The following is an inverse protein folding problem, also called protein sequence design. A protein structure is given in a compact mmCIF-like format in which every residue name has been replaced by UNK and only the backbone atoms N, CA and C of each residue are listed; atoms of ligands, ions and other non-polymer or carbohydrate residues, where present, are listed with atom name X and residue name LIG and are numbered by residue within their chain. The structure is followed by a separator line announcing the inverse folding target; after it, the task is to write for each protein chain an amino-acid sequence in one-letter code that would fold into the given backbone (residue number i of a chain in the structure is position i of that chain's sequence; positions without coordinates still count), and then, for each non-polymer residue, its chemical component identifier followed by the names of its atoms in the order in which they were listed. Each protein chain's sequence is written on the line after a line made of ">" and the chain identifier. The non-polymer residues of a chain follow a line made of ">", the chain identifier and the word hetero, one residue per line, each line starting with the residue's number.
data_IF_818784828608
#
_entry.id   IF_818784828608
#
_cell.length_a   1.000
_cell.length_b   1.000
_cell.length_c   1.000
_cell.angle_alpha   90.00
_cell.angle_beta   90.00
_cell.angle_gamma   90.00
#
_symmetry.space_group_name_H-M   'P 1'
#
loop_
_entity.id
_entity.type
_entity.pdbx_description
1 polymer ?
#
# COMPACT_ATOMS: atom_id res chain seq x y z
N UNK A 1 -0.66 14.43 -29.88
CA UNK A 1 0.45 14.93 -28.88
C UNK A 1 0.18 14.11 -27.84
N UNK A 2 1.69 13.04 -27.69
CA UNK A 2 1.70 12.03 -26.89
C UNK A 2 2.21 12.43 -25.67
N UNK A 3 1.43 12.39 -24.64
CA UNK A 3 1.71 11.84 -23.35
C UNK A 3 2.94 11.28 -22.78
N UNK A 4 3.79 11.71 -21.96
CA UNK A 4 4.93 10.89 -22.01
C UNK A 4 4.81 10.20 -20.43
N UNK A 5 4.48 8.60 -20.49
CA UNK A 5 4.16 8.06 -19.75
C UNK A 5 5.04 7.91 -18.92
N UNK A 6 4.46 8.12 -17.95
CA UNK A 6 5.28 7.78 -16.38
C UNK A 6 6.68 6.19 -16.08
N UNK A 7 6.30 5.57 -16.90
CA UNK A 7 7.26 4.81 -17.12
C UNK A 7 8.37 5.01 -17.55
N UNK A 8 8.53 5.98 -18.05
CA UNK A 8 9.90 6.51 -19.07
C UNK A 8 10.15 7.43 -18.19
N UNK A 9 10.36 8.05 -16.98
CA UNK A 9 10.85 8.39 -15.64
C UNK A 9 11.56 7.42 -14.91
N UNK A 10 10.71 6.18 -14.69
CA UNK A 10 11.36 4.95 -13.76
C UNK A 10 12.62 3.94 -14.30
N UNK A 11 12.84 4.43 -15.68
CA UNK A 11 14.01 4.04 -16.72
C UNK A 11 14.70 4.43 -16.35
N UNK A 12 14.96 6.06 -16.24
CA UNK A 12 16.33 6.66 -15.98
C UNK A 12 16.19 7.29 -14.41
N UNK A 13 17.57 6.33 -13.75
CA UNK A 13 18.55 6.11 -12.70
C UNK A 13 19.47 6.73 -12.85
N UNK A 14 19.33 8.41 -13.28
CA UNK A 14 20.14 9.74 -13.90
C UNK A 14 19.44 10.98 -13.28
N UNK A 15 20.47 11.53 -13.01
CA UNK A 15 20.21 12.98 -12.87
C UNK A 15 20.24 13.58 -14.30
N UNK A 16 19.19 14.20 -14.90
CA UNK A 16 18.86 14.91 -15.91
C UNK A 16 18.44 16.43 -15.75
N UNK A 17 19.49 17.47 -15.50
CA UNK A 17 18.89 18.61 -15.51
C UNK A 17 17.70 18.72 -16.55
N UNK A 18 16.62 19.76 -15.82
CA UNK A 18 15.46 19.60 -17.18
C UNK A 18 15.68 21.31 -17.58
N UNK A 19 15.91 21.02 -19.29
CA UNK A 19 15.69 22.09 -20.14
C UNK A 19 14.89 23.17 -20.04
N UNK A 20 13.71 23.72 -19.16
CA UNK A 20 12.78 24.48 -19.67
C UNK A 20 12.36 25.66 -18.50
N UNK A 21 13.45 26.08 -18.40
CA UNK A 21 13.34 27.55 -17.73
C UNK A 21 12.73 28.85 -18.88
N UNK A 22 11.62 28.81 -18.82
CA UNK A 22 10.88 29.93 -19.27
C UNK A 22 9.10 30.02 -19.06
N UNK A 23 8.93 30.26 -17.94
CA UNK A 23 6.88 31.02 -17.64
C UNK A 23 7.58 31.82 -16.52
N UNK A 24 7.62 33.17 -16.68
CA UNK A 24 6.92 34.23 -15.80
C UNK A 24 7.39 34.20 -14.05
N UNK A 25 7.81 35.10 -13.93
CA UNK A 25 8.19 35.34 -12.17
C UNK A 25 7.15 35.53 -11.93
N UNK A 26 6.52 34.96 -10.70
CA UNK A 26 5.77 35.71 -9.64
C UNK A 26 6.59 35.61 -8.48
N UNK A 27 7.27 36.51 -8.23
CA UNK A 27 8.70 36.30 -6.96
C UNK A 27 7.56 36.59 -5.92
N UNK A 28 7.11 35.14 -5.10
CA UNK A 28 6.61 35.26 -3.81
C UNK A 28 8.18 34.58 -2.60
N UNK A 29 9.04 34.77 -2.27
CA UNK A 29 10.39 34.96 -1.73
C UNK A 29 9.77 33.21 -1.07
N UNK A 30 10.97 32.49 -0.62
CA UNK A 30 12.14 31.78 0.11
C UNK A 30 12.26 30.57 -0.02
N UNK A 31 13.73 30.36 -0.69
CA UNK A 31 14.18 29.42 -1.09
C UNK A 31 14.37 28.10 0.22
N UNK A 32 13.62 27.05 -0.50
CA UNK A 32 13.60 26.35 0.88
C UNK A 32 14.77 25.62 0.50
N UNK A 33 15.63 25.59 1.39
CA UNK A 33 17.06 25.02 1.58
C UNK A 33 17.24 23.64 0.61
N UNK A 34 17.85 24.01 -0.14
CA UNK A 34 18.35 22.47 -1.41
C UNK A 34 19.29 21.34 -0.67
N UNK A 35 18.45 20.98 0.61
CA UNK A 35 18.28 19.71 1.11
C UNK A 35 18.09 18.50 0.50
N UNK A 36 19.70 17.81 0.04
CA UNK A 36 19.78 16.73 -0.38
C UNK A 36 19.14 15.92 -0.10
N UNK A 37 17.75 14.94 -0.48
CA UNK A 37 16.94 13.81 -0.06
C UNK A 37 17.95 13.15 1.00
N UNK A 38 17.31 12.59 1.85
CA UNK A 38 17.92 12.18 2.93
C UNK A 38 18.35 10.51 2.42
N UNK A 39 19.39 9.85 2.84
CA UNK A 39 19.56 8.47 2.42
C UNK A 39 18.82 7.50 2.87
N UNK A 40 17.98 7.32 3.52
CA UNK A 40 16.68 6.24 3.36
C UNK A 40 15.74 6.44 2.22
N UNK A 41 15.28 7.51 2.06
CA UNK A 41 14.37 8.52 1.25
C UNK A 41 15.31 7.76 -0.68
N UNK A 42 16.42 8.04 -0.76
CA UNK A 42 17.13 7.84 -1.79
C UNK A 42 16.87 5.91 -1.95
N UNK A 43 16.91 5.08 -1.04
CA UNK A 43 17.02 3.43 -0.68
C UNK A 43 15.63 3.40 -1.19
N UNK A 44 14.93 4.01 -1.23
CA UNK A 44 13.41 3.96 -1.55
C UNK A 44 13.17 3.53 -2.79
N UNK A 45 11.86 2.94 -3.38
CA UNK A 45 11.65 3.22 -5.06
C UNK A 45 10.15 3.33 -4.41
N UNK A 46 9.80 3.87 -5.87
CA UNK A 46 7.96 4.28 -6.40
C UNK A 46 7.33 3.12 -6.36
N UNK A 47 5.99 2.94 -5.63
CA UNK A 47 5.26 2.31 -5.60
C UNK A 47 4.67 2.18 -7.07
N UNK A 48 3.97 0.50 -7.30
CA UNK A 48 3.87 0.29 -8.72
C UNK A 48 1.99 -0.45 -8.75
N UNK A 49 1.53 -0.37 -6.78
CA UNK A 49 0.47 -0.79 -6.52
C UNK A 49 -0.05 -0.11 -5.71
N UNK A 50 -1.41 0.70 -5.64
CA UNK A 50 -2.17 1.20 -4.77
C UNK A 50 -3.31 0.74 -4.19
N UNK A 51 -3.97 0.94 -2.76
CA UNK A 51 -5.10 0.21 -2.23
C UNK A 51 -6.19 0.28 -3.19
N UNK A 52 -6.75 1.69 -2.85
CA UNK A 52 -7.73 1.80 -3.61
C UNK A 52 -8.08 3.41 -4.60
N UNK A 53 -8.92 3.75 -5.21
CA UNK A 53 -8.61 4.93 -6.02
C UNK A 53 -8.58 6.18 -4.88
N UNK A 54 -9.74 5.88 -3.77
CA UNK A 54 -9.83 6.91 -2.79
C UNK A 54 -8.59 7.64 -2.14
N UNK A 55 -7.91 5.98 -1.95
CA UNK A 55 -6.48 6.24 -1.14
C UNK A 55 -5.91 7.53 -1.90
N UNK A 56 -5.57 7.06 -3.25
CA UNK A 56 -4.45 7.84 -4.01
C UNK A 56 -4.76 8.77 -4.64
N UNK A 57 -6.82 9.77 -5.02
CA UNK A 57 -7.00 10.90 -5.07
C UNK A 57 -6.93 11.54 -3.90
N UNK A 58 -7.07 11.02 -2.36
CA UNK A 58 -6.41 12.15 -1.15
C UNK A 58 -5.64 12.02 -1.25
N UNK A 59 -4.31 10.89 -1.15
CA UNK A 59 -2.97 11.13 -0.79
C UNK A 59 -2.05 11.83 -2.35
N UNK A 60 -2.47 11.87 -3.07
CA UNK A 60 -1.92 12.83 -4.02
C UNK A 60 -1.95 14.39 -4.15
N UNK A 61 -3.50 14.84 -3.48
CA UNK A 61 -3.36 15.95 -3.45
C UNK A 61 -2.23 16.60 -2.07
N UNK A 62 -2.67 15.03 -0.97
CA UNK A 62 -1.69 16.20 0.28
C UNK A 62 0.12 15.90 -0.67
N UNK A 63 0.44 15.44 -1.47
CA UNK A 63 1.65 14.85 -2.19
C UNK A 63 2.07 16.44 -2.16
N UNK A 64 1.12 17.27 -3.15
CA UNK A 64 1.28 18.53 -3.91
C UNK A 64 1.16 19.32 -2.91
N UNK A 65 0.30 19.26 -2.35
CA UNK A 65 0.74 20.53 -0.62
C UNK A 65 1.79 19.98 0.10
N UNK A 66 2.67 18.78 0.44
CA UNK A 66 3.57 18.92 0.81
C UNK A 66 4.98 19.17 0.18
N UNK A 67 4.99 18.68 -0.56
CA UNK A 67 6.46 18.57 -1.13
C UNK A 67 5.86 18.92 -2.93
N UNK A 68 5.50 20.21 -3.31
CA UNK A 68 5.33 20.92 -4.28
C UNK A 68 6.20 20.69 -5.12
N UNK A 69 7.61 20.93 -5.19
CA UNK A 69 8.86 20.35 -5.86
C UNK A 69 9.32 18.82 -6.37
N UNK A 70 8.62 17.95 -5.57
CA UNK A 70 8.90 16.65 -6.07
C UNK A 70 7.92 15.84 -6.86
N UNK A 71 8.00 15.41 -7.55
CA UNK A 71 7.04 14.91 -8.85
C UNK A 71 6.06 13.93 -7.59
N UNK A 72 4.87 13.80 -7.60
CA UNK A 72 3.31 13.50 -6.98
C UNK A 72 4.18 11.83 -6.82
N UNK A 73 4.58 11.30 -7.63
CA UNK A 73 4.63 9.79 -7.49
C UNK A 73 5.77 8.86 -6.83
N UNK A 74 6.99 10.32 -6.41
CA UNK A 74 7.90 10.07 -5.03
C UNK A 74 7.38 9.97 -4.32
N UNK A 75 6.35 10.29 -3.75
CA UNK A 75 5.75 10.42 -2.53
C UNK A 75 5.52 8.95 -1.91
N UNK A 76 5.39 8.72 -2.56
CA UNK A 76 4.60 7.03 -2.87
C UNK A 76 5.57 5.73 -2.96
N UNK A 77 6.35 5.74 -1.74
CA UNK A 77 7.28 4.84 -1.85
C UNK A 77 7.62 3.64 -0.89
N UNK A 78 8.17 2.90 -1.82
CA UNK A 78 8.47 1.05 -0.71
C UNK A 78 10.13 1.56 -0.08
N UNK A 79 10.11 1.63 0.98
CA UNK A 79 11.97 1.58 1.40
C UNK A 79 12.24 0.04 2.11
N UNK A 80 13.45 -0.31 2.04
CA UNK A 80 13.81 -1.37 2.49
C UNK A 80 14.22 -1.48 3.89
N UNK A 81 13.64 -2.47 4.39
CA UNK A 81 14.22 -2.65 5.78
C UNK A 81 14.96 -4.24 5.95
N UNK A 82 15.59 -4.62 6.88
CA UNK A 82 16.20 -5.63 7.40
C UNK A 82 14.82 -6.11 7.72
N UNK A 83 15.12 -7.61 7.73
CA UNK A 83 13.34 -8.42 7.70
C UNK A 83 14.05 -8.68 9.80
N UNK A 84 13.04 -8.25 10.61
CA UNK A 84 13.01 -8.44 11.85
C UNK A 84 11.35 -9.01 11.78
N UNK A 85 11.37 -9.85 13.41
CA UNK A 85 10.61 -11.11 13.62
C UNK A 85 9.01 -9.96 13.93
N UNK A 86 9.28 -8.47 14.37
CA UNK A 86 8.21 -7.95 14.81
C UNK A 86 6.98 -7.53 13.08
N UNK A 87 8.11 -7.16 12.07
CA UNK A 87 7.65 -6.84 11.40
C UNK A 87 7.39 -7.58 9.87
N UNK A 88 8.31 -8.72 9.75
CA UNK A 88 8.47 -9.88 8.74
C UNK A 88 8.13 -9.78 7.37
N UNK A 89 8.32 -8.39 7.27
CA UNK A 89 8.48 -7.75 5.59
C UNK A 89 9.86 -7.31 5.33
N UNK A 90 10.45 -7.78 4.32
CA UNK A 90 12.09 -6.57 4.11
C UNK A 90 11.97 -5.27 3.66
N UNK A 91 10.47 -4.66 3.51
CA UNK A 91 10.20 -3.64 3.42
C UNK A 91 9.12 -2.67 3.97
N UNK A 92 9.35 -1.75 4.12
CA UNK A 92 8.32 -0.51 4.58
C UNK A 92 7.60 0.08 3.59
N UNK A 93 5.41 0.00 3.27
CA UNK A 93 5.06 0.53 2.68
C UNK A 93 4.39 1.41 3.34
N UNK A 94 4.90 2.43 3.54
CA UNK A 94 3.30 3.82 4.26
C UNK A 94 2.78 4.27 2.75
N UNK A 95 1.43 4.56 2.88
CA UNK A 95 0.52 5.28 1.96
C UNK A 95 1.16 6.29 1.13
N UNK A 96 1.66 7.23 1.92
CA UNK A 96 2.25 8.55 1.27
C UNK A 96 3.93 8.95 2.68
N UNK A 97 4.96 8.96 1.80
CA UNK A 97 6.04 9.58 2.77
C UNK A 97 6.23 11.06 2.13
N UNK A 98 6.70 11.55 3.15
CA UNK A 98 6.90 13.14 2.67
C UNK A 98 8.51 13.42 3.47
N UNK A 99 9.65 13.72 2.84
CA UNK A 99 10.59 14.42 3.93
C UNK A 99 10.76 15.72 3.84
N UNK A 100 11.82 16.42 4.68
CA UNK A 100 11.94 17.94 4.44
C UNK A 100 10.82 18.63 4.86
N UNK A 101 9.29 17.74 5.39
CA UNK A 101 8.35 18.73 6.19
C UNK A 101 8.81 19.03 7.76
N UNK A 102 9.24 17.97 7.83
CA UNK A 102 9.18 18.15 9.69
C UNK A 102 10.71 19.37 10.14
N UNK A 103 10.99 19.74 11.08
CA UNK A 103 12.31 20.35 11.78
C UNK A 103 13.44 19.49 12.20
N UNK A 104 13.08 18.29 12.24
CA UNK A 104 13.97 17.47 12.52
C UNK A 104 14.68 17.22 11.45
N UNK A 105 16.17 17.32 10.77
CA UNK A 105 16.49 17.01 9.84
C UNK A 105 16.52 15.36 9.40
N UNK A 106 16.17 15.58 8.21
CA UNK A 106 15.97 13.61 7.77
C UNK A 106 15.02 12.89 8.18
N UNK A 107 13.68 13.38 8.94
CA UNK A 107 12.79 13.03 9.34
C UNK A 107 11.67 13.00 8.65
N UNK A 108 10.89 12.02 8.77
CA UNK A 108 9.54 11.69 7.80
C UNK A 108 8.39 12.00 8.54
N UNK A 109 7.57 12.76 7.69
CA UNK A 109 6.02 12.57 7.47
C UNK A 109 5.18 11.36 7.31
N UNK A 110 5.20 10.19 7.49
CA UNK A 110 3.99 9.36 7.04
C UNK A 110 2.91 9.38 7.06
N UNK A 111 2.30 9.06 6.26
CA UNK A 111 0.58 9.37 6.07
C UNK A 111 -0.30 7.97 5.42
N UNK A 112 -0.87 7.07 6.21
CA UNK A 112 -1.63 6.02 6.87
C UNK A 112 -3.17 6.47 6.44
N UNK A 113 -3.49 5.60 5.26
CA UNK A 113 -4.94 5.97 5.10
C UNK A 113 -5.76 4.56 5.37
N UNK A 114 -6.43 4.90 6.27
CA UNK A 114 -7.32 3.70 6.65
C UNK A 114 -9.12 3.95 6.32
N UNK A 115 -8.86 3.05 5.33
CA UNK A 115 -10.25 2.85 4.38
C UNK A 115 -10.89 1.98 5.48
N UNK A 116 -12.55 2.33 5.31
CA UNK A 116 -13.64 2.22 6.10
C UNK A 116 -13.78 0.17 6.69
N UNK A 117 -13.42 -0.42 6.03
CA UNK A 117 -13.95 -1.87 5.57
C UNK A 117 -12.80 -2.61 5.92
N UNK A 118 -11.50 -2.77 6.41
CA UNK A 118 -10.73 -4.17 6.79
C UNK A 118 -9.83 -3.66 7.77
N UNK A 119 -9.96 -2.71 8.01
CA UNK A 119 -8.70 -2.63 9.87
C UNK A 119 -9.88 -2.18 10.64
N UNK A 120 -11.03 -2.86 11.13
CA UNK A 120 -12.01 -3.39 11.68
C UNK A 120 -12.11 -4.31 12.64
N UNK A 121 -11.27 -5.51 12.18
CA UNK A 121 -11.23 -6.66 12.83
C UNK A 121 -9.67 -6.40 13.49
N UNK A 122 -9.59 -7.21 14.74
CA UNK A 122 -8.48 -7.44 15.70
C UNK A 122 -7.31 -7.73 15.03
N UNK A 123 -7.11 -8.73 14.21
CA UNK A 123 -5.91 -9.23 13.11
C UNK A 123 -5.81 -7.57 12.22
N UNK A 124 -6.63 -6.87 11.61
CA UNK A 124 -6.41 -6.04 11.08
C UNK A 124 -5.53 -4.68 11.62
N UNK A 125 -6.37 -4.44 12.84
CA UNK A 125 -5.68 -3.59 14.09
C UNK A 125 -4.52 -4.03 14.26
N UNK A 126 -4.28 -4.88 15.03
CA UNK A 126 -2.63 -5.77 14.80
C UNK A 126 -1.76 -5.20 13.99
N UNK A 127 -1.65 -5.73 12.56
CA UNK A 127 -1.40 -5.29 11.61
C UNK A 127 -0.85 -4.12 11.09
N UNK A 128 -1.71 -2.92 11.92
CA UNK A 128 -1.85 -1.65 11.59
C UNK A 128 -0.66 -0.74 12.65
N UNK A 129 -1.14 -1.61 13.61
CA UNK A 129 0.05 -0.68 14.95
C UNK A 129 1.43 -1.68 14.50
N UNK A 130 1.83 -3.29 14.04
CA UNK A 130 2.50 -3.77 13.83
C UNK A 130 3.30 -2.84 12.39
N UNK A 131 2.59 -2.07 11.90
CA UNK A 131 3.22 -1.26 10.20
C UNK A 131 3.59 0.04 11.47
N UNK A 132 2.60 0.40 12.40
CA UNK A 132 2.89 2.07 12.70
C UNK A 132 4.43 2.07 13.19
N UNK A 133 4.68 0.47 14.22
CA UNK A 133 5.68 0.40 15.26
C UNK A 133 7.26 0.42 14.15
N UNK A 134 6.72 -0.24 13.30
CA UNK A 134 7.82 -0.38 12.62
C UNK A 134 8.53 0.81 11.65
N UNK A 135 7.42 1.91 11.06
CA UNK A 135 7.64 2.99 10.33
C UNK A 135 8.61 3.66 10.98
N UNK A 136 8.14 3.46 12.67
CA UNK A 136 8.63 4.53 14.08
C UNK A 136 10.18 4.06 14.25
N UNK A 137 9.85 2.70 14.12
CA UNK A 137 11.38 1.90 14.55
C UNK A 137 12.77 2.14 13.62
N UNK A 138 12.10 2.33 11.85
CA UNK A 138 12.91 2.21 10.80
C UNK A 138 13.13 3.79 10.50
N UNK A 139 12.12 4.61 10.77
CA UNK A 139 12.92 5.97 10.50
C UNK A 139 13.52 7.03 11.34
N UNK A 140 14.38 7.70 10.48
CA UNK A 140 14.89 8.48 11.35
C UNK A 140 14.23 9.42 12.76
N UNK A 141 14.83 9.69 14.03
CA UNK A 141 13.82 10.40 14.89
C UNK A 141 13.21 11.23 14.92
N UNK A 142 12.25 11.78 15.53
CA UNK A 142 11.56 12.81 14.64
C UNK A 142 10.17 12.42 13.94
N UNK A 143 10.52 11.42 12.81
CA UNK A 143 9.82 10.96 12.44
C UNK A 143 8.10 10.96 12.97
N UNK A 144 7.52 11.29 11.77
CA UNK A 144 5.60 11.17 12.42
C UNK A 144 5.07 10.02 11.67
N UNK A 145 3.83 9.59 12.27
CA UNK A 145 3.08 8.93 11.44
C UNK A 145 1.69 9.51 11.64
N UNK A 146 1.05 10.02 10.42
CA UNK A 146 -0.14 10.65 10.54
C UNK A 146 -1.43 9.30 10.33
N UNK A 147 -2.12 8.98 10.98
CA UNK A 147 -3.48 8.07 10.21
C UNK A 147 -4.91 8.96 9.88
N UNK A 148 -5.05 8.89 8.65
CA UNK A 148 -6.53 9.49 8.14
C UNK A 148 -7.65 8.20 8.18
N UNK A 149 -8.27 8.80 9.11
CA UNK A 149 -9.42 7.57 9.47
C UNK A 149 -10.68 8.35 9.55
N UNK A 150 -11.90 7.56 9.07
CA UNK A 150 -13.34 8.05 8.93
C UNK A 150 -13.92 7.41 10.53
N UNK A 151 -13.61 6.54 11.70
CA UNK A 151 -14.27 6.46 12.93
C UNK A 151 -12.94 6.77 14.10
N UNK A 152 -13.34 7.43 15.02
CA UNK A 152 -12.26 7.50 16.19
C UNK A 152 -11.74 6.23 16.46
N UNK A 153 -10.34 5.70 17.16
CA UNK A 153 -9.87 4.29 17.33
C UNK A 153 -9.12 4.68 18.05
N UNK A 154 -9.00 4.09 19.83
CA UNK A 154 -8.11 3.99 20.90
C UNK A 154 -7.02 3.54 20.25
N UNK A 155 -6.01 4.03 19.45
CA UNK A 155 -4.73 3.38 18.91
C UNK A 155 -3.90 3.26 20.17
N UNK A 156 -3.25 2.31 20.11
CA UNK A 156 -2.01 1.88 21.24
C UNK A 156 -0.65 2.31 21.20
N UNK A 157 -0.39 3.25 19.64
CA UNK A 157 0.18 3.49 18.95
C UNK A 157 0.84 5.32 19.23
N UNK A 158 2.19 5.33 18.45
CA UNK A 158 2.68 6.61 18.87
C UNK A 158 1.81 8.05 17.43
N UNK A 159 1.00 7.18 16.76
CA UNK A 159 0.89 7.79 15.84
C UNK A 159 -0.36 9.53 16.02
N UNK A 160 -0.35 9.89 15.15
CA UNK A 160 -1.51 11.09 15.08
C UNK A 160 -2.41 10.82 13.97
N UNK A 161 -4.09 10.67 15.03
CA UNK A 161 -5.22 10.89 14.21
C UNK A 161 -5.58 11.82 13.84
N UNK A 162 -6.12 11.67 12.35
CA UNK A 162 -7.18 12.56 11.74
C UNK A 162 -8.48 12.04 11.47
N UNK A 163 -9.40 12.64 12.51
CA UNK A 163 -10.67 11.89 11.46
C UNK A 163 -11.43 12.96 10.85
N UNK A 164 -11.49 12.48 9.41
CA UNK A 164 -12.43 13.03 8.43
C UNK A 164 -13.84 12.44 8.35
N UNK A 165 -14.50 12.94 7.52
CA UNK A 165 -16.22 13.05 8.18
C UNK A 165 -16.44 11.38 6.76
N UNK A 166 -17.19 10.19 7.48
CA UNK A 166 -17.59 9.49 6.75
C UNK A 166 -18.46 9.90 5.47
N UNK A 167 -18.80 9.18 4.21
CA UNK A 167 -19.23 9.65 3.00
C UNK A 167 -20.89 9.01 3.97
N UNK A 168 -21.73 9.63 3.75
CA UNK A 168 -22.91 9.56 4.09
C UNK A 168 -23.60 9.60 2.51
N UNK A 169 -24.98 8.92 1.77
CA UNK A 169 -25.65 8.89 0.83
C UNK A 169 -26.34 10.00 0.68
N UNK A 170 -26.57 10.96 1.56
CA UNK A 170 -27.03 12.53 1.18
C UNK A 170 -26.38 13.59 1.66
N UNK A 171 -24.78 13.40 1.51
CA UNK A 171 -23.73 13.95 1.02
C UNK A 171 -22.92 14.15 -0.11
N UNK A 172 -23.10 15.44 -0.82
CA UNK A 172 -22.04 15.05 -2.21
C UNK A 172 -20.58 14.71 -1.44
N UNK A 173 -20.25 14.00 -1.64
CA UNK A 173 -18.54 13.63 -1.40
C UNK A 173 -17.61 14.94 -2.00
N UNK A 174 -17.30 15.12 -1.39
CA UNK A 174 -16.21 16.83 -1.66
C UNK A 174 -14.57 15.81 -0.85
N UNK A 175 -13.61 15.57 -2.44
CA UNK A 175 -12.19 15.30 -1.90
C UNK A 175 -11.78 17.15 -1.22
N UNK A 176 -12.40 17.85 -1.44
CA UNK A 176 -12.25 19.05 -0.70
C UNK A 176 -12.37 19.05 0.59
N UNK A 177 -13.39 18.73 0.91
CA UNK A 177 -13.68 18.81 2.48
C UNK A 177 -12.62 18.42 2.95
N UNK A 178 -12.38 16.76 2.55
CA UNK A 178 -11.63 15.76 3.32
C UNK A 178 -10.42 16.44 3.14
N UNK A 179 -9.49 17.13 2.42
CA UNK A 179 -7.91 17.74 2.07
C UNK A 179 -7.87 18.88 3.01
N UNK A 180 -9.03 19.67 3.17
CA UNK A 180 -9.35 20.66 4.00
C UNK A 180 -9.44 20.13 5.71
N UNK A 181 -9.63 19.14 6.30
CA UNK A 181 -9.98 18.35 7.17
C UNK A 181 -8.52 18.18 8.01
N UNK A 182 -8.02 17.22 6.37
CA UNK A 182 -6.64 16.73 6.95
C UNK A 182 -5.48 18.11 7.46
N UNK A 183 -5.90 19.29 6.24
CA UNK A 183 -4.86 20.35 7.01
C UNK A 183 -5.11 20.72 7.98
N UNK A 184 -6.07 21.24 8.44
CA UNK A 184 -6.35 21.82 9.64
C UNK A 184 -6.13 20.88 10.67
N UNK A 185 -6.13 19.46 10.73
CA UNK A 185 -6.38 18.60 11.88
C UNK A 185 -4.85 18.36 11.84
N UNK A 186 -4.03 18.62 10.81
CA UNK A 186 -2.26 18.24 10.74
C UNK A 186 -1.68 19.97 10.99
N UNK A 187 -2.43 21.14 10.84
CA UNK A 187 -1.88 22.57 11.76
C UNK A 187 -2.34 22.28 13.01
N UNK A 188 -3.14 21.39 13.09
CA UNK A 188 -3.88 21.31 15.09
C UNK A 188 -2.53 20.72 15.70
N UNK A 189 -2.56 19.61 14.99
CA UNK A 189 -1.81 18.66 15.61
C UNK A 189 0.15 18.58 15.97
N UNK A 190 0.55 19.31 14.50
CA UNK A 190 1.67 18.84 14.38
C UNK A 190 2.68 20.24 13.94
N UNK A 191 1.75 20.97 14.36
CA UNK A 191 2.39 22.73 13.70
C UNK A 191 3.85 22.88 14.57
N UNK A 192 3.86 22.11 16.04
CA UNK A 192 5.25 22.74 16.42
C UNK A 192 6.40 21.44 15.59
N UNK A 193 6.17 20.88 14.96
CA UNK A 193 7.05 20.02 14.46
C UNK A 193 7.20 20.45 12.83
N UNK A 194 6.51 21.14 12.42
CA UNK A 194 6.62 21.27 10.73
C UNK A 194 7.15 22.60 10.81
N UNK A 195 8.13 22.20 9.27
CA UNK A 195 9.29 23.46 8.85
C UNK A 195 8.04 24.73 8.62
N UNK A 196 8.40 26.08 9.07
CA UNK A 196 7.66 27.14 9.22
C UNK A 196 7.20 27.52 7.64
N UNK A 197 7.88 27.12 6.46
CA UNK A 197 7.54 27.38 4.97
C UNK A 197 6.39 26.31 4.55
N UNK A 198 6.13 25.60 5.33
CA UNK A 198 5.35 24.12 4.77
C UNK A 198 3.84 24.94 5.73
N UNK A 199 4.43 24.91 6.84
CA UNK A 199 2.92 25.93 8.08
C UNK A 199 2.34 27.08 6.77
N UNK A 200 3.33 27.96 6.78
CA UNK A 200 2.56 29.17 6.02
C UNK A 200 1.88 28.58 4.67
N UNK A 201 2.41 27.68 3.85
CA UNK A 201 1.79 27.18 2.97
C UNK A 201 0.52 26.48 3.22
N UNK A 202 0.61 25.75 4.04
CA UNK A 202 -0.87 24.71 4.45
C UNK A 202 -2.02 25.77 4.67
N UNK A 203 -1.70 26.74 5.29
CA UNK A 203 -2.86 28.28 5.73
C UNK A 203 -2.88 29.01 4.75
N UNK A 204 -1.83 29.39 3.61
CA UNK A 204 -2.04 30.16 2.89
C UNK A 204 -3.29 29.31 1.49
N UNK A 205 -3.66 27.96 1.61
CA UNK A 205 -4.29 27.32 0.67
C UNK A 205 -5.31 27.77 1.18
N UNK A 206 -5.90 27.77 2.28
CA UNK A 206 -7.55 27.70 2.14
C UNK A 206 -8.27 28.68 1.32
N UNK A 207 -8.95 27.69 0.68
CA UNK A 207 -9.51 26.53 0.83
C UNK A 207 -8.64 25.47 -0.25
N UNK A 208 -7.92 24.72 -0.18
CA UNK A 208 -6.92 23.96 -1.42
C UNK A 208 -7.80 23.64 -2.37
N UNK A 209 -7.21 24.27 -3.75
CA UNK A 209 -7.68 24.04 -4.72
C UNK A 209 -7.16 22.84 -5.13
N UNK A 210 -8.24 21.94 -5.38
CA UNK A 210 -7.70 20.11 -6.60
C UNK A 210 -6.79 20.44 -7.61
N UNK A 211 -5.87 20.06 -7.48
CA UNK A 211 -4.75 20.12 -8.02
C UNK A 211 -4.91 19.01 -9.22
N UNK A 212 -4.89 19.52 -10.65
CA UNK A 212 -5.23 18.57 -12.02
C UNK A 212 -4.19 17.37 -12.10
N UNK A 213 -3.03 18.19 -11.35
CA UNK A 213 -1.86 17.10 -12.15
C UNK A 213 -2.25 15.80 -11.11
N UNK A 214 -2.61 15.93 -9.68
CA UNK A 214 -2.80 14.98 -8.99
C UNK A 214 -3.97 14.38 -9.17
N UNK A 215 -5.28 14.74 -9.91
CA UNK A 215 -5.98 14.54 -10.31
C UNK A 215 -5.73 13.13 -11.55
N UNK A 216 -5.03 13.55 -12.58
CA UNK A 216 -4.49 12.55 -13.84
C UNK A 216 -3.90 11.55 -12.82
N UNK A 217 -2.84 12.16 -12.33
CA UNK A 217 -2.02 11.05 -11.42
C UNK A 217 -3.12 9.67 -10.68
N UNK A 218 -4.54 10.15 -9.97
CA UNK A 218 -5.08 9.24 -9.27
C UNK A 218 -5.62 8.23 -10.25
N UNK A 219 -6.14 9.00 -11.49
CA UNK A 219 -6.54 8.24 -12.93
C UNK A 219 -5.68 6.87 -13.24
N UNK A 220 -4.51 7.70 -14.03
CA UNK A 220 -3.28 6.62 -13.92
C UNK A 220 -2.91 5.40 -13.16
N UNK A 221 -2.81 5.72 -11.90
CA UNK A 221 -2.53 4.24 -11.07
C UNK A 221 -3.80 3.71 -11.12
N UNK A 222 -5.26 3.95 -10.65
CA UNK A 222 -6.42 3.30 -11.15
C UNK A 222 -6.08 2.48 -12.34
N UNK A 223 -5.57 3.11 -13.48
CA UNK A 223 -5.52 1.90 -14.39
C UNK A 223 -4.61 1.05 -14.70
N UNK A 224 -3.36 1.51 -13.88
CA UNK A 224 -2.13 0.74 -14.02
C UNK A 224 -2.58 -0.68 -13.00
N UNK A 225 -2.96 -0.01 -11.74
CA UNK A 225 -3.66 -0.96 -10.66
C UNK A 225 -4.32 -2.61 -11.16
N UNK A 226 -5.49 -2.17 -12.06
CA UNK A 226 -6.07 -2.87 -12.54
C UNK A 226 -6.16 -3.73 -13.81
N UNK A 227 -5.41 -2.69 -14.52
CA UNK A 227 -4.22 -3.80 -15.34
C UNK A 227 -3.31 -5.05 -14.65
N UNK A 228 -2.48 -4.68 -13.84
CA UNK A 228 -1.40 -5.40 -13.25
C UNK A 228 -2.32 -6.39 -12.27
N UNK A 229 -3.76 -6.26 -11.59
CA UNK A 229 -4.85 -6.95 -11.24
C UNK A 229 -5.10 -8.01 -11.82
N UNK A 230 -5.74 -7.47 -13.11
CA UNK A 230 -5.89 -8.09 -14.44
C UNK A 230 -4.98 -9.52 -14.87
N UNK A 231 -4.10 -9.21 -15.26
CA UNK A 231 -2.72 -10.00 -15.08
C UNK A 231 -2.37 -10.91 -14.12
N UNK A 232 -2.46 -10.37 -12.80
CA UNK A 232 -2.34 -11.09 -11.65
C UNK A 232 -3.48 -12.62 -11.72
N UNK A 233 -4.55 -12.01 -11.98
CA UNK A 233 -6.14 -12.98 -11.61
C UNK A 233 -5.80 -13.89 -12.88
N UNK A 234 -5.29 -13.53 -14.47
CA UNK A 234 -5.14 -14.39 -15.59
C UNK A 234 -4.27 -15.02 -14.84
N UNK A 235 -2.61 -14.92 -14.50
CA UNK A 235 -1.85 -15.93 -14.14
C UNK A 235 -2.06 -17.02 -12.80
N UNK A 236 -3.07 -16.44 -11.99
CA UNK A 236 -3.25 -17.55 -11.33
C UNK A 236 -4.43 -18.92 -11.96
N UNK A 237 -5.43 -18.42 -12.93
CA UNK A 237 -6.03 -19.19 -13.49
C UNK A 237 -5.46 -20.38 -14.13
N UNK A 238 -4.12 -19.48 -15.35
CA UNK A 238 -3.46 -20.28 -15.89
C UNK A 238 -2.80 -21.38 -14.98
N UNK A 239 -2.01 -21.06 -14.05
CA UNK A 239 -1.42 -21.94 -13.35
C UNK A 239 -2.38 -22.90 -12.90
N UNK A 240 -3.49 -22.70 -12.29
CA UNK A 240 -4.70 -23.81 -11.97
C UNK A 240 -5.08 -24.43 -13.15
N UNK A 241 -5.03 -24.08 -14.57
CA UNK A 241 -5.54 -24.55 -15.74
C UNK A 241 -4.28 -25.78 -16.03
N UNK A 242 -2.83 -25.25 -15.98
CA UNK A 242 -1.83 -25.89 -16.99
C UNK A 242 -1.25 -26.61 -16.19
N UNK A 243 -0.91 -26.03 -14.33
CA UNK A 243 0.28 -26.61 -13.87
C UNK A 243 -0.22 -27.79 -12.56
N UNK A 244 -1.71 -27.17 -12.69
CA UNK A 244 -2.93 -28.04 -11.65
C UNK A 244 -3.58 -28.75 -12.34
N UNK A 245 -3.38 -29.07 -13.80
CA UNK A 245 -4.14 -29.58 -14.83
C UNK A 245 -5.86 -29.30 -14.29
N UNK A 246 -6.83 -28.56 -14.24
CA UNK A 246 -7.99 -28.46 -13.94
C UNK A 246 -8.54 -27.58 -15.02
N UNK A 247 -9.99 -28.48 -15.23
CA UNK A 247 -10.66 -27.66 -16.58
C UNK A 247 -11.21 -26.49 -16.16
N UNK A 248 -11.38 -25.37 -17.31
CA UNK A 248 -11.87 -24.16 -17.05
C UNK A 248 -13.34 -24.36 -16.19
N UNK A 249 -14.36 -25.54 -16.21
CA UNK A 249 -15.20 -25.57 -15.46
C UNK A 249 -14.96 -25.80 -13.89
N UNK A 250 -13.90 -26.66 -13.69
CA UNK A 250 -12.82 -26.96 -12.20
C UNK A 250 -12.78 -25.26 -11.49
N UNK A 251 -11.67 -24.76 -12.48
CA UNK A 251 -11.26 -23.50 -12.30
C UNK A 251 -12.66 -22.44 -11.89
N UNK A 252 -13.30 -22.83 -12.41
CA UNK A 252 -14.31 -21.53 -12.47
C UNK A 252 -15.55 -21.65 -10.94
N UNK A 253 -15.40 -22.89 -11.11
CA UNK A 253 -16.36 -23.46 -9.37
C UNK A 253 -15.38 -23.23 -8.22
N UNK A 254 -14.14 -23.41 -8.67
CA UNK A 254 -12.85 -23.16 -7.40
C UNK A 254 -13.06 -21.82 -6.88
N UNK A 255 -12.78 -20.74 -8.42
CA UNK A 255 -12.60 -19.24 -7.92
C UNK A 255 -14.30 -18.78 -7.18
N UNK A 256 -15.57 -19.28 -7.67
CA UNK A 256 -16.74 -19.19 -6.98
C UNK A 256 -16.67 -19.55 -5.50
N UNK A 257 -15.96 -20.85 -4.74
CA UNK A 257 -16.33 -21.25 -3.95
C UNK A 257 -15.38 -20.75 -2.96
N UNK A 258 -14.16 -20.19 -3.28
CA UNK A 258 -12.79 -19.37 -2.80
C UNK A 258 -12.11 -18.06 -4.00
N UNK A 259 -12.94 -17.35 -3.38
CA UNK A 259 -12.80 -15.97 -4.92
C UNK A 259 -10.85 -15.29 -4.13
N UNK A 260 -10.98 -15.56 -2.98
CA UNK A 260 -9.73 -14.97 -2.31
C UNK A 260 -8.35 -15.85 -3.14
N UNK A 261 -8.76 -16.99 -4.30
CA UNK A 261 -7.45 -17.90 -4.63
C UNK A 261 -7.03 -17.10 -5.31
N UNK A 262 -7.81 -15.76 -6.57
CA UNK A 262 -6.98 -14.66 -7.24
C UNK A 262 -6.06 -13.86 -7.12
N UNK A 263 -5.82 -13.73 -5.32
CA UNK A 263 -4.87 -12.67 -4.69
C UNK A 263 -3.71 -13.71 -4.39
N UNK A 264 -3.62 -14.77 -4.62
CA UNK A 264 -2.76 -15.62 -4.27
C UNK A 264 -1.37 -15.42 -4.54
N UNK A 265 -0.16 -15.53 -4.31
CA UNK A 265 1.10 -15.67 -4.85
C UNK A 265 1.39 -16.88 -5.29
N UNK A 266 1.73 -17.14 -6.65
CA UNK A 266 2.45 -18.28 -7.55
C UNK A 266 3.36 -18.81 -6.07
N UNK A 267 4.38 -18.12 -6.57
CA UNK A 267 5.56 -18.52 -6.28
C UNK A 267 5.63 -18.27 -4.65
N UNK A 268 5.23 -17.82 -4.02
CA UNK A 268 5.20 -17.59 -2.03
C UNK A 268 4.04 -18.46 -1.57
N UNK A 269 3.22 -18.82 -2.32
CA UNK A 269 1.53 -19.29 -2.13
C UNK A 269 1.25 -20.61 -2.17
N UNK A 270 0.82 -20.96 -3.50
CA UNK A 270 0.29 -21.59 -4.51
C UNK A 270 1.14 -22.48 -4.45
N UNK A 271 2.90 -22.49 -5.27
CA UNK A 271 3.20 -23.41 -5.73
C UNK A 271 4.47 -24.47 -3.99
N UNK A 272 4.37 -23.65 -3.63
CA UNK A 272 4.93 -24.48 -1.76
C UNK A 272 3.83 -25.22 -1.50
N UNK A 273 2.53 -24.67 -1.59
CA UNK A 273 1.73 -25.59 -1.10
C UNK A 273 1.46 -27.31 -1.78
N UNK A 274 1.11 -26.59 -3.27
CA UNK A 274 1.27 -27.51 -3.75
C UNK A 274 2.11 -28.64 -3.63
N UNK A 275 3.60 -28.56 -3.43
CA UNK A 275 4.22 -29.33 -3.51
C UNK A 275 4.58 -30.01 -2.59
N UNK A 276 4.11 -29.29 -1.32
CA UNK A 276 3.78 -29.94 0.16
C UNK A 276 2.88 -30.81 0.36
N UNK A 277 1.90 -30.82 -0.38
CA UNK A 277 1.06 -32.14 -0.65
C UNK A 277 1.01 -32.71 -1.20
N UNK A 278 2.11 -33.13 -2.63
CA UNK A 278 2.60 -33.83 -3.04
C UNK A 278 3.39 -34.51 -2.02
N UNK A 279 4.32 -33.78 -1.50
CA UNK A 279 5.37 -34.24 -0.03
C UNK A 279 4.75 -35.23 0.54
N UNK A 280 3.59 -35.04 0.84
CA UNK A 280 2.63 -36.50 1.89
C UNK A 280 2.18 -37.42 0.80
N UNK A 281 3.25 -38.01 -0.25
CA UNK A 281 2.63 -38.93 -0.88
C UNK A 281 1.44 -39.16 -2.05
N UNK A 282 0.68 -38.01 -2.36
CA UNK A 282 -0.44 -37.85 -2.95
C UNK A 282 0.00 -37.67 -4.45
N UNK A 283 -0.76 -38.57 -5.52
CA UNK A 283 -0.44 -38.29 -6.96
C UNK A 283 -0.75 -37.01 -7.46
N UNK A 284 -0.63 -36.34 -8.86
CA UNK A 284 -0.75 -35.37 -9.31
C UNK A 284 -2.63 -35.37 -9.23
N UNK A 285 -2.90 -36.22 -9.59
CA UNK A 285 -4.38 -36.37 -9.96
C UNK A 285 -5.45 -36.53 -8.25
N UNK A 286 -4.71 -37.00 -7.25
CA UNK A 286 -5.20 -36.36 -5.96
C UNK A 286 -5.36 -35.11 -5.58
N UNK A 287 -4.24 -34.67 -5.66
CA UNK A 287 -4.05 -33.18 -5.43
C UNK A 287 -5.05 -32.12 -6.02
N UNK A 288 -5.17 -32.46 -7.76
CA UNK A 288 -6.19 -31.78 -8.35
C UNK A 288 -7.64 -31.95 -7.51
N UNK A 289 -7.87 -33.31 -7.71
CA UNK A 289 -9.41 -33.62 -6.60
C UNK A 289 -9.05 -32.96 -5.39
N UNK A 290 -8.21 -32.80 -4.60
CA UNK A 290 -8.34 -32.11 -3.31
C UNK A 290 -8.80 -30.80 -3.48
N UNK A 291 -7.99 -30.16 -4.60
CA UNK A 291 -8.02 -28.66 -5.03
C UNK A 291 -9.48 -28.07 -5.09
N UNK A 292 -9.72 -28.98 -6.39
CA UNK A 292 -10.67 -28.50 -7.09
C UNK A 292 -12.50 -29.04 -6.25
N UNK A 293 -12.35 -29.73 -5.34
CA UNK A 293 -13.25 -29.59 -4.34
C UNK A 293 -13.05 -29.29 -3.10
N UNK A 294 -12.11 -28.58 -2.60
CA UNK A 294 -11.64 -27.69 -1.02
C UNK A 294 -10.88 -26.89 -1.93
N UNK A 295 -11.10 -25.83 -2.44
CA UNK A 295 -10.02 -24.90 -2.71
C UNK A 295 -9.38 -23.70 -2.04
N UNK A 296 -10.09 -23.67 -0.71
CA UNK A 296 -9.83 -22.97 0.81
C UNK A 296 -8.58 -23.70 1.16
N UNK A 297 -8.24 -24.79 1.12
CA UNK A 297 -6.89 -25.22 1.34
C UNK A 297 -5.70 -24.77 1.00
N UNK A 298 -6.16 -23.97 -0.27
CA UNK A 298 -4.53 -23.20 -0.95
C UNK A 298 -4.70 -21.60 -0.07
N UNK A 299 -5.78 -21.35 0.59
CA UNK A 299 -5.96 -20.66 1.73
C UNK A 299 -4.75 -20.38 3.23
N UNK A 300 -5.30 -21.78 3.67
CA UNK A 300 -4.57 -21.86 4.86
C UNK A 300 -3.09 -22.34 5.17
N UNK A 301 -2.61 -21.83 6.30
CA UNK A 301 -1.25 -22.12 6.80
C UNK A 301 -0.70 -23.52 6.69
N UNK A 302 0.90 -23.91 6.42
CA UNK A 302 1.28 -25.09 6.26
C UNK A 302 1.53 -25.35 7.75
N UNK A 303 2.44 -24.60 8.23
CA UNK A 303 2.46 -24.94 10.06
C UNK A 303 1.51 -24.78 10.70
N UNK A 304 0.43 -23.60 11.02
CA UNK A 304 -0.35 -23.50 11.71
C UNK A 304 -1.22 -24.18 11.57
N UNK A 305 -1.85 -24.68 10.59
CA UNK A 305 -3.24 -25.45 9.93
C UNK A 305 -3.32 -26.80 9.57
N UNK A 306 -2.84 -27.16 8.46
CA UNK A 306 -3.11 -28.11 7.35
C UNK A 306 -1.82 -29.25 7.68
N UNK A 307 -0.65 -29.18 8.39
CA UNK A 307 0.27 -29.86 9.17
C UNK A 307 -0.12 -30.60 10.27
N UNK A 308 -0.61 -29.93 11.38
CA UNK A 308 -1.49 -30.56 12.49
C UNK A 308 -2.61 -31.31 12.15
N UNK A 309 -3.40 -30.64 11.19
CA UNK A 309 -4.87 -31.55 10.43
C UNK A 309 -4.25 -32.73 10.20
N UNK A 310 -3.41 -33.24 9.10
CA UNK A 310 -2.56 -33.84 8.58
C UNK A 310 -1.68 -35.26 9.67
N UNK A 311 -1.05 -34.58 10.78
CA UNK A 311 -0.65 -35.10 12.04
C UNK A 311 -1.91 -35.92 12.44
N UNK A 312 -2.80 -35.81 12.89
CA UNK A 312 -4.09 -35.87 13.50
C UNK A 312 -4.98 -37.13 12.65
N UNK A 313 -5.13 -36.57 11.55
CA UNK A 313 -5.79 -37.94 10.61
C UNK A 313 -5.05 -38.87 10.79
N UNK A 314 -3.13 -38.73 10.21
CA UNK A 314 -2.25 -40.12 10.61
C UNK A 314 -2.59 -40.84 11.88
N UNK A 315 -2.78 -39.81 13.10
CA UNK A 315 -2.89 -40.58 14.41
C UNK A 315 -4.47 -41.39 14.41
N UNK A 316 -5.24 -41.25 13.56
CA UNK A 316 -6.46 -42.00 13.63
C UNK A 316 -6.45 -43.68 12.91
N UNK A 317 -5.03 -44.19 13.12
CA UNK A 317 -4.83 -45.75 12.26
C UNK A 317 -5.53 -45.73 10.99
N UNK A 318 -5.53 -44.89 10.23
CA UNK A 318 -5.82 -45.10 8.96
C UNK A 318 -4.71 -45.91 8.09
N UNK A 319 -5.09 -46.56 7.11
CA UNK A 319 -4.10 -47.01 5.97
C UNK A 319 -3.83 -45.93 4.90
N UNK A 320 -2.44 -45.80 4.57
CA UNK A 320 -2.56 -44.50 3.47
C UNK A 320 -3.32 -44.17 2.29
N UNK A 321 -4.44 -45.26 2.15
CA UNK A 321 -5.33 -45.01 1.13
C UNK A 321 -6.41 -44.74 1.43
N UNK A 322 -6.68 -44.96 2.62
CA UNK A 322 -8.14 -43.99 3.48
C UNK A 322 -8.23 -42.43 3.90
#
# INVERSE_FOLDING_TARGET
>A
MQHPSWRRWLRRGGLIHCPCANLSRFTFGAALTESTPPAWWLKGRPRNVFQSKAEVELLSQLAVLLMPDEPIAEAFRDFPVQRCQEWGSSRLCPDLAAHGVLKTPGAALFIEYDGYYRHMEPLGLTRDVRKTSALLKFAPVGSIVLRIAHKERQWKDNSVQVLVDGWQSEHVPSLRKTVRQVVASLLQSCRAELVPGLVSRLEARAPPQIDRHAKTFAVDAELVGNASSSSKRLAVQEFLQTEMQLTTVQVAKSIARFPSVLGCSIEANLKPKVQWIKGLGLSQSQVVKVIARFPALLGYSIEANLKPTVDWIKGLGLSQSQ
#
